data_IF_358124973352
#
_entry.id   IF_358124973352
#
_cell.length_a   1.000
_cell.length_b   1.000
_cell.length_c   1.000
_cell.angle_alpha   90.00
_cell.angle_beta   90.00
_cell.angle_gamma   90.00
#
_symmetry.space_group_name_H-M   'P 1'
#
loop_
_entity.id
_entity.type
_entity.pdbx_description
1 polymer ?
#
# COMPACT_ATOMS: atom_id res chain seq x y z
N UNK A 1 -37.39 -18.82 62.72
CA UNK A 1 -36.17 -17.37 61.73
C UNK A 1 -36.14 -18.15 60.79
N UNK A 2 -36.52 -17.33 59.51
CA UNK A 2 -35.72 -17.57 58.21
C UNK A 2 -35.24 -17.32 58.16
N UNK A 3 -33.50 -18.02 57.53
CA UNK A 3 -32.24 -16.84 57.38
C UNK A 3 -32.49 -17.32 55.53
N UNK A 4 -32.46 -15.81 55.65
CA UNK A 4 -32.13 -15.53 54.19
C UNK A 4 -30.70 -15.14 53.27
N UNK A 5 -30.76 -16.43 52.63
CA UNK A 5 -29.46 -16.95 51.41
C UNK A 5 -29.76 -16.01 50.57
N UNK A 6 -28.72 -14.86 50.57
CA UNK A 6 -28.43 -13.62 49.59
C UNK A 6 -27.22 -14.09 48.40
N UNK A 7 -27.77 -14.75 47.07
CA UNK A 7 -27.06 -15.03 46.50
C UNK A 7 -27.00 -13.92 45.58
N UNK A 8 -25.27 -13.79 45.58
CA UNK A 8 -25.13 -12.38 44.24
C UNK A 8 -24.27 -13.01 43.47
N UNK A 9 -25.28 -12.46 42.70
CA UNK A 9 -24.87 -12.90 41.01
C UNK A 9 -23.78 -11.61 40.67
N UNK A 10 -22.30 -12.18 40.47
CA UNK A 10 -21.26 -11.71 39.83
C UNK A 10 -21.39 -11.68 38.68
N UNK A 11 -22.45 -10.65 38.10
CA UNK A 11 -22.35 -10.30 36.70
C UNK A 11 -20.86 -9.95 36.23
N UNK A 12 -20.10 -11.16 35.55
CA UNK A 12 -19.18 -11.41 34.43
C UNK A 12 -19.12 -10.31 33.38
N UNK A 13 -18.77 -9.15 33.49
CA UNK A 13 -18.50 -8.36 32.14
C UNK A 13 -17.36 -8.57 31.77
N UNK A 14 -17.13 -9.98 30.41
CA UNK A 14 -16.33 -9.72 30.11
C UNK A 14 -16.09 -8.85 28.96
N UNK A 15 -15.34 -7.69 28.85
CA UNK A 15 -14.87 -6.78 27.62
C UNK A 15 -14.72 -7.26 26.47
N UNK A 16 -15.73 -7.55 25.61
CA UNK A 16 -16.10 -7.98 23.83
C UNK A 16 -14.74 -7.22 23.52
N UNK A 17 -13.34 -7.91 23.37
CA UNK A 17 -12.29 -7.60 22.97
C UNK A 17 -12.65 -7.26 21.06
N UNK A 18 -12.28 -5.65 20.67
CA UNK A 18 -13.04 -5.61 19.34
C UNK A 18 -12.01 -5.84 18.70
N UNK A 19 -11.79 -6.88 18.22
CA UNK A 19 -10.35 -7.27 17.46
C UNK A 19 -10.66 -6.38 16.11
N UNK A 20 -9.53 -5.07 16.24
CA UNK A 20 -9.70 -4.33 15.00
C UNK A 20 -8.95 -5.07 14.07
N UNK A 21 -9.38 -5.71 13.28
CA UNK A 21 -8.55 -6.53 12.11
C UNK A 21 -8.26 -5.31 11.01
N UNK A 22 -6.99 -4.86 11.34
CA UNK A 22 -6.76 -3.82 9.90
C UNK A 22 -7.23 -5.34 8.87
N UNK A 23 -8.14 -5.38 8.14
CA UNK A 23 -8.12 -5.74 6.70
C UNK A 23 -6.89 -5.60 6.24
N UNK A 24 -6.17 -6.31 5.43
CA UNK A 24 -5.32 -6.35 4.98
C UNK A 24 -5.53 -6.30 3.92
N UNK A 25 -4.67 -4.56 3.11
CA UNK A 25 -5.20 -3.84 2.17
C UNK A 25 -5.20 -4.70 0.74
N UNK A 26 -6.05 -5.21 -0.22
CA UNK A 26 -6.30 -6.07 -0.99
C UNK A 26 -5.63 -5.94 -2.31
N UNK A 27 -4.68 -5.06 -2.69
CA UNK A 27 -4.14 -4.26 -3.49
C UNK A 27 -5.11 -3.52 -4.59
N UNK A 28 -6.51 -3.06 -4.30
CA UNK A 28 -7.20 -2.83 -5.12
C UNK A 28 -7.08 -1.35 -5.66
N UNK A 29 -6.00 -0.86 -4.70
CA UNK A 29 -5.80 0.68 -5.36
C UNK A 29 -5.53 0.85 -6.72
N UNK A 30 -4.50 -0.49 -7.16
CA UNK A 30 -4.05 -0.28 -8.51
C UNK A 30 -5.38 -0.83 -9.50
N UNK A 31 -6.11 -1.15 -8.99
CA UNK A 31 -7.15 -1.78 -10.25
C UNK A 31 -7.29 -0.27 -10.96
N UNK A 32 -7.35 -0.26 -12.31
CA UNK A 32 -7.86 0.85 -12.69
C UNK A 32 -9.20 0.30 -13.87
N UNK A 33 -9.62 -0.52 -13.17
CA UNK A 33 -11.19 -0.88 -13.61
C UNK A 33 -12.09 0.25 -12.78
N UNK A 34 -11.43 0.98 -11.44
CA UNK A 34 -11.99 2.04 -10.96
C UNK A 34 -12.03 3.30 -11.49
N UNK A 35 -11.32 3.43 -12.60
CA UNK A 35 -11.35 4.56 -13.51
C UNK A 35 -9.81 5.28 -13.23
N UNK A 36 -9.03 6.49 -13.81
CA UNK A 36 -7.93 7.36 -13.76
C UNK A 36 -8.01 7.71 -11.88
N UNK A 37 -6.98 7.83 -12.16
CA UNK A 37 -6.32 8.29 -10.65
C UNK A 37 -6.45 10.18 -10.42
N UNK A 38 -7.27 10.70 -9.24
CA UNK A 38 -7.62 11.87 -9.64
C UNK A 38 -7.28 12.64 -8.18
N UNK A 39 -7.21 13.81 -7.81
CA UNK A 39 -7.00 14.28 -6.65
C UNK A 39 -8.07 14.36 -5.32
N UNK A 40 -8.60 13.73 -4.27
CA UNK A 40 -9.74 13.61 -3.85
C UNK A 40 -10.32 15.03 -3.29
N UNK A 41 -11.27 15.54 -2.92
CA UNK A 41 -12.43 16.68 -3.16
C UNK A 41 -12.07 17.58 -2.22
N UNK A 42 -11.04 17.32 -1.06
CA UNK A 42 -10.70 17.67 -0.02
C UNK A 42 -9.06 17.90 -0.04
N UNK A 43 -8.24 17.35 -1.16
CA UNK A 43 -7.11 17.39 -1.69
C UNK A 43 -6.27 16.83 -1.02
N UNK A 44 -6.40 16.01 -0.27
CA UNK A 44 -5.19 15.75 0.68
C UNK A 44 -4.62 13.79 0.12
N UNK A 45 -5.56 13.57 -0.81
CA UNK A 45 -4.96 12.46 -1.18
C UNK A 45 -5.62 11.97 -2.53
N UNK A 46 -4.90 10.91 -3.51
CA UNK A 46 -5.12 10.59 -4.47
C UNK A 46 -6.65 9.32 -4.39
N UNK A 47 -7.30 9.36 -5.43
CA UNK A 47 -8.33 8.42 -5.54
C UNK A 47 -8.44 8.07 -7.07
N UNK A 48 -9.14 7.04 -7.41
CA UNK A 48 -10.09 6.97 -8.92
C UNK A 48 -10.97 7.69 -9.11
N UNK A 49 -11.56 7.87 -10.01
CA UNK A 49 -12.57 8.30 -10.43
C UNK A 49 -13.93 7.84 -10.11
N UNK A 50 -14.03 6.78 -9.61
CA UNK A 50 -15.44 6.47 -8.57
C UNK A 50 -15.19 6.50 -7.41
N UNK A 51 -14.33 7.56 -6.95
CA UNK A 51 -14.07 7.96 -4.96
C UNK A 51 -13.21 6.30 -4.55
N UNK A 52 -13.13 5.52 -5.17
CA UNK A 52 -11.86 4.63 -4.22
C UNK A 52 -10.64 5.07 -4.36
N UNK A 53 -9.88 5.06 -2.86
CA UNK A 53 -9.42 5.30 -2.69
C UNK A 53 -7.66 4.84 -2.95
N UNK A 54 -6.69 5.69 -3.65
CA UNK A 54 -5.25 4.91 -3.90
C UNK A 54 -4.58 5.06 -2.82
N UNK A 55 -3.74 4.09 -2.27
CA UNK A 55 -2.58 3.71 -1.69
C UNK A 55 -1.70 4.32 -2.00
N UNK A 56 -1.26 5.52 -1.87
CA UNK A 56 0.52 5.78 -2.26
C UNK A 56 1.50 4.94 -1.36
N UNK A 57 1.53 3.86 -1.59
CA UNK A 57 2.97 3.29 -1.10
C UNK A 57 4.25 3.33 -1.91
N UNK A 58 5.07 4.04 -2.17
CA UNK A 58 6.24 4.54 -2.65
C UNK A 58 7.30 3.43 -2.86
N UNK A 59 8.43 2.85 -3.69
CA UNK A 59 8.94 2.34 -3.68
C UNK A 59 10.51 3.29 -4.41
N UNK A 60 11.85 3.38 -4.10
CA UNK A 60 12.72 4.26 -4.62
C UNK A 60 13.96 3.39 -5.28
N UNK A 61 13.74 3.25 -6.86
CA UNK A 61 14.55 2.97 -7.40
C UNK A 61 15.50 3.60 -8.36
N UNK A 62 16.18 4.17 -8.08
CA UNK A 62 16.40 5.76 -8.36
C UNK A 62 17.25 5.21 -10.12
N UNK A 63 17.93 4.48 -10.13
CA UNK A 63 18.75 4.26 -11.45
C UNK A 63 18.34 2.82 -11.92
N UNK A 64 16.89 2.41 -11.85
CA UNK A 64 16.15 1.44 -12.24
C UNK A 64 16.33 1.27 -13.79
N UNK A 65 15.91 1.86 -14.10
CA UNK A 65 16.24 2.32 -15.89
C UNK A 65 17.60 2.34 -16.47
N UNK A 66 18.09 3.08 -15.74
CA UNK A 66 19.83 2.78 -16.18
C UNK A 66 20.74 2.02 -15.83
N UNK A 67 20.66 0.74 -14.84
CA UNK A 67 21.63 -0.24 -14.17
C UNK A 67 20.53 -1.13 -14.46
N UNK A 68 19.52 -2.04 -14.66
CA UNK A 68 19.03 -2.81 -15.16
C UNK A 68 18.49 -2.84 -16.45
N UNK A 69 18.77 -4.19 -16.80
CA UNK A 69 18.48 -4.96 -18.06
C UNK A 69 16.66 -5.04 -18.03
N UNK A 70 15.92 -5.02 -18.98
CA UNK A 70 14.36 -5.73 -18.61
C UNK A 70 13.73 -6.77 -17.92
N UNK A 71 14.67 -7.80 -18.04
CA UNK A 71 14.36 -9.15 -17.03
C UNK A 71 14.54 -8.68 -15.79
N UNK A 72 15.49 -7.88 -15.44
CA UNK A 72 15.63 -7.64 -13.84
C UNK A 72 14.61 -6.31 -13.36
N UNK A 73 14.48 -5.88 -14.07
CA UNK A 73 13.26 -4.56 -14.10
C UNK A 73 12.10 -5.33 -13.57
N UNK A 74 11.58 -6.51 -14.83
CA UNK A 74 10.54 -7.16 -13.79
C UNK A 74 10.47 -7.49 -12.87
N UNK A 75 11.83 -8.43 -12.81
CA UNK A 75 11.83 -9.46 -11.16
C UNK A 75 11.47 -8.40 -10.32
N UNK A 76 12.42 -6.52 -10.52
CA UNK A 76 11.63 -5.82 -9.20
C UNK A 76 10.75 -5.52 -9.27
N UNK A 77 9.76 -5.48 -10.30
CA UNK A 77 8.67 -5.02 -10.13
C UNK A 77 7.69 -5.98 -9.56
N UNK A 78 7.64 -7.49 -9.87
CA UNK A 78 6.97 -8.17 -9.59
C UNK A 78 7.41 -8.09 -7.80
N UNK A 79 8.85 -8.24 -7.40
CA UNK A 79 8.80 -8.38 -6.25
C UNK A 79 8.42 -7.11 -5.47
N UNK A 80 8.24 -6.19 -5.74
CA UNK A 80 7.81 -5.06 -5.32
C UNK A 80 5.88 -5.13 -5.48
N UNK A 81 5.61 -5.50 -6.07
CA UNK A 81 3.97 -5.83 -6.55
C UNK A 81 3.55 -6.86 -5.36
N UNK A 82 3.85 -7.76 -5.42
CA UNK A 82 3.91 -9.00 -4.18
C UNK A 82 3.76 -8.06 -2.65
N UNK A 83 4.64 -7.59 -2.42
CA UNK A 83 5.05 -6.60 -1.31
C UNK A 83 3.74 -5.01 -1.03
N UNK A 84 3.18 -5.00 -1.80
CA UNK A 84 1.90 -4.49 -1.77
C UNK A 84 2.55 -2.78 -2.45
N UNK A 85 3.65 -2.85 -2.75
CA UNK A 85 3.69 -1.22 -3.08
C UNK A 85 3.04 -0.59 -4.64
N UNK A 86 2.88 0.35 -4.55
CA UNK A 86 1.96 0.77 -5.75
C UNK A 86 2.62 1.52 -6.68
N UNK A 87 3.62 2.21 -6.34
CA UNK A 87 4.41 2.86 -7.06
C UNK A 87 6.19 3.29 -6.90
N UNK A 88 6.22 2.96 -7.87
CA UNK A 88 7.78 2.96 -8.09
C UNK A 88 8.28 4.76 -8.41
N UNK A 89 9.09 4.86 -8.07
CA UNK A 89 9.64 6.25 -8.27
C UNK A 89 11.37 5.97 -8.59
N UNK A 90 11.27 6.64 -10.10
CA UNK A 90 12.61 6.42 -10.66
C UNK A 90 13.12 7.51 -11.80
N UNK A 91 14.59 7.82 -11.56
CA UNK A 91 15.05 8.67 -12.84
C UNK A 91 14.84 7.69 -14.00
N UNK A 92 14.81 8.60 -15.11
CA UNK A 92 14.33 8.34 -16.68
C UNK A 92 15.96 8.58 -17.19
N UNK A 93 16.85 9.80 -16.45
CA UNK A 93 18.03 10.42 -17.25
C UNK A 93 18.77 10.08 -15.97
N UNK A 94 20.03 9.44 -16.62
CA UNK A 94 20.83 9.67 -15.51
C UNK A 94 21.65 11.03 -15.47
N UNK A 95 21.81 10.95 -14.03
CA UNK A 95 22.58 12.00 -13.27
C UNK A 95 23.90 12.17 -13.28
N UNK A 96 24.38 10.57 -13.50
CA UNK A 96 25.95 10.32 -13.07
C UNK A 96 26.93 11.43 -14.72
N UNK A 97 27.98 11.71 -14.42
CA UNK A 97 28.62 12.29 -15.41
C UNK A 97 28.63 11.95 -16.89
N UNK A 98 28.37 10.88 -17.19
CA UNK A 98 28.47 10.43 -18.25
C UNK A 98 29.51 9.74 -18.79
N UNK A 99 30.35 9.40 -18.03
CA UNK A 99 31.51 8.51 -18.10
C UNK A 99 31.07 7.23 -18.17
N UNK A 100 29.99 6.25 -17.59
CA UNK A 100 29.49 5.50 -17.75
C UNK A 100 28.10 4.97 -18.59
N UNK A 101 27.38 5.95 -18.97
CA UNK A 101 26.26 6.66 -18.76
C UNK A 101 25.47 5.82 -20.57
N UNK A 102 25.63 4.65 -20.94
CA UNK A 102 24.63 3.97 -22.02
C UNK A 102 23.67 4.33 -21.17
N UNK A 103 22.44 5.06 -21.64
CA UNK A 103 21.36 4.54 -21.61
C UNK A 103 20.18 3.40 -22.16
N UNK A 104 20.79 2.57 -21.64
CA UNK A 104 20.57 1.31 -22.22
C UNK A 104 19.19 1.40 -22.58
N UNK A 105 18.41 1.13 -24.10
CA UNK A 105 17.15 1.31 -24.48
C UNK A 105 16.85 -0.65 -23.48
N UNK A 106 15.80 -0.19 -23.04
CA UNK A 106 14.84 -1.47 -22.61
C UNK A 106 14.42 -1.99 -23.77
#
# INVERSE_FOLDING_TARGET
>A
MPRHVFILFLAWIVPALVEVRADSWSGKSVDFSHGDLCVSPNGRFLQHTDGTPFLYLGDTAWELIYRLNEPEVELYMENRRAKGFTVIQTVILSELDGSDGINRPL
#
